data_IF_395199591110
#
_entry.id   IF_395199591110
#
_cell.length_a   1.000
_cell.length_b   1.000
_cell.length_c   1.000
_cell.angle_alpha   90.00
_cell.angle_beta   90.00
_cell.angle_gamma   90.00
#
_symmetry.space_group_name_H-M   'P 1'
#
loop_
_entity.id
_entity.type
_entity.pdbx_description
1 polymer ?
#
# COMPACT_ATOMS: atom_id res chain seq x y z
N UNK A 1 -0.74 -11.25 2.36
CA UNK A 1 -0.15 -10.83 1.04
C UNK A 1 -2.44 -10.81 -0.01
N UNK A 2 -2.38 -12.64 0.41
CA UNK A 2 -3.76 -12.67 -0.54
C UNK A 2 -4.88 -11.37 -0.45
N UNK A 3 -5.17 -10.80 0.63
CA UNK A 3 -5.62 -10.15 1.23
C UNK A 3 -5.96 -8.47 0.08
N UNK A 4 -4.59 -8.35 -0.94
CA UNK A 4 -4.35 -7.59 -1.56
C UNK A 4 -3.63 -5.81 -0.84
N UNK A 5 -3.09 -6.13 -0.09
CA UNK A 5 -2.14 -5.64 0.44
C UNK A 5 -0.73 -5.34 -0.14
N UNK A 6 -0.31 -4.12 -0.65
CA UNK A 6 0.77 -3.78 -1.13
C UNK A 6 1.91 -4.70 -0.65
N UNK A 7 2.47 -4.02 0.83
CA UNK A 7 3.43 -4.81 1.75
C UNK A 7 2.98 -5.16 3.01
N UNK A 8 3.57 -5.45 3.64
CA UNK A 8 3.26 -5.82 4.98
C UNK A 8 5.08 -6.05 5.87
N UNK A 9 5.32 -5.61 6.69
CA UNK A 9 6.25 -5.50 7.82
C UNK A 9 5.71 -5.92 9.03
N UNK A 10 5.98 -7.38 9.34
CA UNK A 10 5.84 -7.65 10.73
C UNK A 10 7.23 -8.02 11.42
N UNK A 11 7.73 -7.38 12.96
CA UNK A 11 8.61 -7.56 14.00
C UNK A 11 7.83 -7.78 15.10
N UNK A 12 8.68 -9.04 15.18
CA UNK A 12 8.58 -9.66 16.45
C UNK A 12 9.85 -9.59 17.25
N UNK A 13 9.39 -9.13 18.54
CA UNK A 13 10.64 -8.39 19.32
C UNK A 13 10.31 -8.91 21.22
N UNK A 14 11.67 -9.60 21.70
CA UNK A 14 11.31 -10.55 23.03
C UNK A 14 12.43 -11.54 22.80
N UNK A 15 12.06 -12.02 24.30
CA UNK A 15 12.73 -13.24 24.76
C UNK A 15 12.77 -14.11 23.84
N UNK A 16 13.30 -14.51 22.52
CA UNK A 16 12.94 -15.58 21.02
C UNK A 16 13.85 -16.87 21.82
N UNK A 17 14.13 -17.80 22.04
CA UNK A 17 14.69 -19.06 22.52
C UNK A 17 15.85 -18.83 23.54
N UNK A 18 16.26 -17.52 24.19
CA UNK A 18 17.32 -17.61 25.24
C UNK A 18 16.76 -16.15 25.69
N UNK A 19 17.42 -15.85 27.45
CA UNK A 19 17.14 -14.66 28.07
C UNK A 19 17.44 -13.57 27.56
N UNK A 20 17.95 -13.15 26.12
CA UNK A 20 18.02 -11.89 25.61
C UNK A 20 17.47 -11.71 24.42
N UNK A 21 16.73 -10.51 24.67
CA UNK A 21 15.80 -9.44 23.59
C UNK A 21 16.57 -10.12 21.80
N UNK A 22 15.80 -10.17 21.29
CA UNK A 22 15.96 -10.50 19.94
C UNK A 22 14.61 -10.18 19.22
N UNK A 23 15.37 -9.95 18.19
CA UNK A 23 13.93 -8.98 16.89
C UNK A 23 14.26 -9.81 15.46
N UNK A 24 12.99 -10.35 15.12
CA UNK A 24 12.80 -11.21 14.18
C UNK A 24 12.02 -10.19 13.35
N UNK A 25 12.35 -9.48 12.37
CA UNK A 25 11.47 -8.97 11.04
C UNK A 25 11.41 -9.80 9.72
N UNK A 26 10.27 -9.78 9.52
CA UNK A 26 9.20 -10.48 8.35
C UNK A 26 8.90 -9.17 7.47
N UNK A 27 9.45 -9.00 6.18
CA UNK A 27 9.37 -7.61 4.88
C UNK A 27 8.87 -8.74 3.76
N UNK A 28 7.53 -8.35 3.75
CA UNK A 28 7.11 -8.67 1.94
C UNK A 28 6.50 -7.77 1.51
N UNK A 29 6.88 -7.67 -0.33
CA UNK A 29 6.31 -5.96 -0.69
C UNK A 29 6.86 -4.78 -0.45
N UNK A 30 5.89 -3.77 -0.92
CA UNK A 30 6.73 -2.98 -0.70
C UNK A 30 5.70 -2.00 0.30
N UNK A 31 7.11 -1.47 0.94
CA UNK A 31 7.04 -0.47 2.37
C UNK A 31 7.52 0.70 1.84
N UNK A 32 6.37 1.95 2.46
CA UNK A 32 7.44 3.28 2.60
C UNK A 32 7.48 3.66 4.13
N UNK A 33 8.54 4.47 4.64
CA UNK A 33 8.78 4.94 5.73
C UNK A 33 8.97 6.35 5.69
N UNK A 34 8.87 6.82 5.15
CA UNK A 34 8.86 8.64 4.75
C UNK A 34 8.16 9.03 4.15
N UNK A 35 7.75 11.00 5.05
CA UNK A 35 6.88 11.34 3.97
C UNK A 35 5.59 11.22 4.51
N UNK A 36 4.73 12.29 4.20
CA UNK A 36 2.78 11.89 4.37
C UNK A 36 2.21 10.87 4.10
N UNK A 37 2.73 10.29 2.88
CA UNK A 37 1.94 9.16 2.49
C UNK A 37 1.73 8.32 3.53
N UNK A 38 3.17 7.95 4.46
CA UNK A 38 2.83 6.88 5.38
C UNK A 38 1.91 7.09 6.48
N UNK A 39 1.40 7.99 6.61
CA UNK A 39 0.03 8.46 7.72
C UNK A 39 -1.46 7.95 6.96
N UNK A 40 -1.47 7.71 5.67
CA UNK A 40 -2.40 7.58 5.28
C UNK A 40 -2.45 5.80 4.57
N UNK A 41 -1.32 5.52 3.85
CA UNK A 41 -0.69 4.29 3.53
C UNK A 41 -0.75 3.30 4.00
N UNK A 42 0.02 3.31 5.29
CA UNK A 42 0.44 2.84 6.46
C UNK A 42 -0.25 2.22 7.64
N UNK A 43 -0.89 1.69 7.78
CA UNK A 43 -1.92 0.82 8.96
C UNK A 43 -0.61 0.54 9.64
N UNK A 44 -0.28 1.19 11.11
CA UNK A 44 0.46 0.45 12.57
C UNK A 44 -0.08 -0.26 13.26
N UNK A 45 -0.04 -1.25 13.90
CA UNK A 45 -0.64 -1.97 15.40
C UNK A 45 0.60 -2.58 16.01
N UNK A 46 0.36 -1.96 16.99
CA UNK A 46 1.78 -2.50 18.02
C UNK A 46 0.82 -3.39 19.26
N UNK A 47 1.08 -4.47 19.81
CA UNK A 47 0.72 -5.30 20.20
C UNK A 47 1.55 -6.16 21.58
N UNK A 48 1.16 -6.23 22.74
CA UNK A 48 1.89 -7.11 23.57
C UNK A 48 1.31 -8.41 23.71
N UNK A 49 1.69 -9.43 24.09
CA UNK A 49 1.62 -10.93 24.14
C UNK A 49 2.21 -11.57 25.17
N UNK A 50 1.80 -11.63 26.61
CA UNK A 50 2.61 -12.06 27.55
C UNK A 50 2.65 -13.70 27.15
N UNK A 51 3.67 -14.20 27.17
CA UNK A 51 4.26 -15.75 27.02
C UNK A 51 4.98 -16.10 28.80
N UNK A 52 5.30 -17.56 29.61
CA UNK A 52 5.54 -17.87 30.36
C UNK A 52 7.15 -16.93 30.58
N UNK A 53 7.69 -16.90 29.41
CA UNK A 53 9.67 -16.13 29.67
C UNK A 53 9.40 -14.67 29.43
N UNK A 54 8.21 -13.95 29.85
CA UNK A 54 8.13 -12.95 29.76
C UNK A 54 6.90 -12.41 28.46
N UNK A 55 7.34 -10.98 28.30
CA UNK A 55 6.57 -10.06 27.27
C UNK A 55 7.01 -10.17 26.11
N UNK A 56 6.16 -10.77 24.92
CA UNK A 56 6.76 -9.99 23.39
C UNK A 56 6.16 -9.07 23.32
N UNK A 57 6.69 -8.06 22.42
CA UNK A 57 5.96 -6.65 21.45
C UNK A 57 5.98 -7.43 19.72
N UNK A 58 4.79 -7.62 19.48
CA UNK A 58 4.32 -7.69 17.63
C UNK A 58 4.16 -6.39 17.40
N UNK A 59 4.60 -5.54 16.71
CA UNK A 59 4.52 -4.74 15.38
C UNK A 59 4.42 -4.89 14.12
N UNK A 60 3.15 -4.83 13.71
CA UNK A 60 2.53 -5.05 12.00
C UNK A 60 2.38 -3.84 11.76
N UNK A 61 3.44 -3.56 10.73
CA UNK A 61 2.43 -2.95 9.67
C UNK A 61 2.27 -3.38 8.33
N UNK A 62 0.63 -2.22 7.87
CA UNK A 62 0.41 -2.93 6.50
C UNK A 62 0.56 -1.92 5.35
N UNK A 63 0.70 -1.57 4.39
CA UNK A 63 0.55 -0.82 2.98
C UNK A 63 -0.84 -1.24 2.59
N UNK A 64 -1.79 -0.09 2.39
CA UNK A 64 -2.71 -0.02 1.75
C UNK A 64 -2.12 -0.47 0.15
N UNK A 65 -3.49 -1.00 -0.53
CA UNK A 65 -3.82 -0.40 -1.95
C UNK A 65 -4.06 1.29 -2.07
N UNK A 66 -4.11 1.42 -3.30
CA UNK A 66 -4.44 2.64 -3.64
C UNK A 66 -5.88 1.93 -4.28
N UNK A 67 -7.16 2.79 -3.58
CA UNK A 67 -7.95 2.73 -4.00
C UNK A 67 -8.70 4.03 -4.64
N UNK A 68 -9.39 4.24 -5.86
CA UNK A 68 -9.70 5.69 -6.47
C UNK A 68 -11.45 6.14 -5.61
N UNK A 69 -12.01 4.87 -5.45
CA UNK A 69 -13.27 4.67 -4.51
C UNK A 69 -12.94 4.75 -3.06
N UNK A 70 -12.02 4.51 -2.31
CA UNK A 70 -11.46 4.73 -1.12
C UNK A 70 -12.38 3.84 -0.21
N UNK A 71 -12.70 2.59 -0.84
CA UNK A 71 -13.21 1.61 0.49
C UNK A 71 -12.49 0.92 1.23
N UNK A 72 -11.18 0.55 0.42
CA UNK A 72 -9.94 -0.36 1.34
C UNK A 72 -9.00 0.41 1.44
N UNK A 73 -8.06 1.63 0.61
CA UNK A 73 -7.40 2.40 0.95
C UNK A 73 -7.21 3.43 0.45
N UNK A 74 -6.19 4.39 0.76
CA UNK A 74 -6.39 5.79 0.20
C UNK A 74 -7.04 6.35 -1.42
N UNK A 75 -7.95 7.45 -1.05
CA UNK A 75 -8.31 7.94 -2.64
C UNK A 75 -7.05 8.87 -3.03
N UNK A 76 -6.48 9.28 -2.55
CA UNK A 76 -5.28 10.16 -2.93
C UNK A 76 -3.86 9.26 -3.49
N UNK A 77 -3.52 9.66 -4.66
CA UNK A 77 -2.86 8.26 -5.08
C UNK A 77 -1.14 8.95 -4.64
N UNK A 78 -0.26 7.63 -4.66
CA UNK A 78 0.94 8.39 -4.04
C UNK A 78 1.92 9.82 -5.09
N UNK A 79 2.36 10.38 -4.52
CA UNK A 79 2.87 11.60 -5.33
C UNK A 79 3.88 11.28 -6.13
N UNK A 80 4.67 10.41 -6.13
CA UNK A 80 5.68 9.61 -7.25
C UNK A 80 4.93 9.29 -8.37
N UNK A 81 3.77 8.44 -8.32
CA UNK A 81 2.68 7.78 -9.47
C UNK A 81 2.12 8.46 -10.44
N UNK A 82 3.13 8.73 -11.36
CA UNK A 82 2.11 9.73 -12.72
C UNK A 82 1.65 8.49 -13.92
N UNK A 83 0.41 8.79 -13.75
CA UNK A 83 0.03 7.82 -14.72
C UNK A 83 -0.46 8.74 -15.74
N UNK A 84 0.00 7.94 -17.14
CA UNK A 84 -0.05 8.87 -18.25
C UNK A 84 -0.73 8.00 -18.94
N UNK A 85 -2.05 8.78 -19.05
CA UNK A 85 -3.34 8.22 -20.29
C UNK A 85 -2.84 8.00 -21.89
N UNK A 86 -2.85 6.80 -22.46
CA UNK A 86 -2.43 6.77 -24.11
C UNK A 86 -3.59 7.79 -24.87
N UNK A 87 -2.90 8.49 -25.70
CA UNK A 87 -4.00 9.01 -27.03
C UNK A 87 -4.95 8.08 -27.31
N UNK A 88 -6.20 8.40 -27.57
CA UNK A 88 -6.80 7.76 -28.34
C UNK A 88 -6.46 7.77 -30.01
N UNK A 89 -6.64 6.77 -30.63
CA UNK A 89 -6.28 6.30 -31.78
C UNK A 89 -7.38 7.68 -32.87
N UNK A 90 -6.85 9.06 -33.09
CA UNK A 90 -7.69 9.63 -34.07
C UNK A 90 -7.67 9.28 -35.65
N UNK A 91 -9.02 8.79 -35.79
CA UNK A 91 -9.07 8.18 -37.51
C UNK A 91 -8.97 9.22 -38.55
N UNK A 92 -7.31 9.70 -38.89
CA UNK A 92 -6.87 10.79 -39.78
C UNK A 92 -8.23 10.54 -41.09
N UNK A 93 -9.13 11.51 -41.51
CA UNK A 93 -10.01 11.82 -42.18
C UNK A 93 -9.71 11.75 -43.70
N UNK A 94 -9.78 10.64 -43.85
CA UNK A 94 -9.08 10.73 -45.49
C UNK A 94 -9.87 11.45 -46.88
N UNK A 95 -10.83 11.45 -46.47
CA UNK A 95 -11.94 12.77 -47.20
C UNK A 95 -12.38 13.44 -46.41
N UNK A 96 -13.04 14.46 -47.07
CA UNK A 96 -13.90 15.35 -46.26
C UNK A 96 -15.34 14.90 -46.36
N UNK A 97 -15.69 15.19 -44.72
CA UNK A 97 -17.26 14.64 -44.07
C UNK A 97 -17.87 15.60 -43.71
N UNK A 98 -19.11 15.69 -44.22
CA UNK A 98 -19.96 16.92 -43.42
C UNK A 98 -20.89 16.06 -42.58
N UNK A 99 -20.94 16.74 -41.00
CA UNK A 99 -21.84 15.86 -39.88
C UNK A 99 -22.77 17.22 -40.13
N UNK A 100 -23.70 17.02 -40.67
CA UNK A 100 -25.33 18.02 -40.94
C UNK A 100 -25.85 17.31 -39.52
N UNK A 101 -25.46 18.41 -38.21
CA UNK A 101 -26.40 18.23 -36.82
C UNK A 101 -27.91 18.88 -37.38
N UNK A 102 -28.68 18.19 -37.77
CA UNK A 102 -30.22 18.72 -37.92
C UNK A 102 -31.02 19.05 -36.31
N UNK A 103 -31.55 20.35 -36.13
CA UNK A 103 -32.76 20.47 -35.69
C UNK A 103 -33.06 19.98 -34.18
#
# INVERSE_FOLDING_TARGET
MESGAKGCEVVVSGKLRGQRAKSMKFVDGLMIHSGDPVNYYVDTAVRHVLLRQGVLGIKVKIMLPWDPTGKIGPKKPLPDHVSIVEPKDEILPTTPISEQKGG
#
